data_IF_140578931847
#
_entry.id   IF_140578931847
#
_cell.length_a   1.000
_cell.length_b   1.000
_cell.length_c   1.000
_cell.angle_alpha   90.00
_cell.angle_beta   90.00
_cell.angle_gamma   90.00
#
_symmetry.space_group_name_H-M   'P 1'
#
loop_
_entity.id
_entity.type
_entity.pdbx_description
1 polymer ?
#
# COMPACT_ATOMS: atom_id res chain seq x y z
N UNK A 1 2.34 -1.37 -3.57
CA UNK A 1 0.49 -1.54 -3.09
C UNK A 1 0.12 -1.11 -4.71
N UNK A 2 -1.07 -1.68 -5.23
CA UNK A 2 -2.42 -1.30 -6.69
C UNK A 2 -2.43 0.40 -6.68
N UNK A 3 -1.47 1.13 -7.89
CA UNK A 3 -2.24 2.11 -7.99
C UNK A 3 -0.46 3.01 -7.75
N UNK A 4 0.78 2.27 -7.70
CA UNK A 4 2.20 2.77 -7.09
C UNK A 4 3.21 1.67 -7.60
N UNK A 5 3.13 0.75 -7.57
CA UNK A 5 3.83 -0.28 -7.55
C UNK A 5 4.03 -0.59 -9.19
N UNK A 6 5.56 -0.64 -9.58
CA UNK A 6 5.33 -0.78 -11.24
C UNK A 6 5.80 -2.57 -11.24
N UNK A 7 5.53 -2.78 -12.39
CA UNK A 7 6.08 -4.31 -12.86
C UNK A 7 7.60 -4.61 -12.87
N UNK A 8 8.41 -4.15 -12.66
CA UNK A 8 9.74 -4.37 -12.57
C UNK A 8 10.50 -4.66 -10.69
N UNK A 9 9.38 -3.41 -10.13
CA UNK A 9 9.52 -3.60 -8.57
C UNK A 9 8.89 -4.88 -8.19
N UNK A 10 7.66 -5.69 -8.81
CA UNK A 10 7.33 -6.97 -8.60
C UNK A 10 8.43 -7.48 -8.38
N UNK A 11 8.75 -7.87 -10.09
CA UNK A 11 10.02 -8.86 -10.11
C UNK A 11 10.74 -8.08 -9.29
N UNK A 12 11.91 -7.56 -9.23
CA UNK A 12 12.93 -7.50 -8.34
C UNK A 12 12.92 -8.06 -6.67
N UNK A 13 11.65 -7.88 -6.28
CA UNK A 13 11.04 -8.35 -4.98
C UNK A 13 10.88 -9.77 -4.81
N UNK A 14 9.97 -10.55 -5.93
CA UNK A 14 9.56 -11.98 -5.66
C UNK A 14 10.48 -12.89 -6.74
N UNK A 15 11.35 -11.93 -7.46
CA UNK A 15 12.09 -12.67 -8.69
C UNK A 15 11.48 -12.92 -10.14
N UNK A 16 12.12 -14.18 -10.92
CA UNK A 16 11.10 -14.11 -12.08
C UNK A 16 9.66 -14.72 -11.98
N UNK A 17 9.27 -14.07 -12.89
CA UNK A 17 7.56 -14.92 -12.83
C UNK A 17 7.25 -16.34 -13.05
N UNK A 18 6.65 -17.30 -12.64
CA UNK A 18 6.56 -18.42 -13.11
C UNK A 18 6.03 -18.49 -13.95
N UNK A 19 5.07 -17.20 -15.00
CA UNK A 19 4.21 -17.17 -16.21
C UNK A 19 4.11 -15.61 -15.64
N UNK A 20 4.33 -15.19 -17.16
CA UNK A 20 3.49 -13.87 -17.62
C UNK A 20 2.57 -14.09 -19.04
N UNK A 21 1.70 -13.36 -18.92
CA UNK A 21 0.09 -13.48 -19.54
C UNK A 21 -0.39 -12.26 -19.83
N UNK A 22 -1.11 -12.56 -20.63
CA UNK A 22 -1.95 -11.09 -21.50
C UNK A 22 -3.37 -11.53 -21.70
N UNK A 23 -4.26 -11.30 -20.85
CA UNK A 23 -5.82 -11.27 -20.84
C UNK A 23 -6.92 -10.27 -22.02
N UNK A 24 -5.76 -9.50 -22.58
CA UNK A 24 -6.40 -8.83 -23.94
C UNK A 24 -7.64 -7.56 -22.67
N UNK A 25 -7.62 -6.11 -23.51
CA UNK A 25 -8.45 -5.65 -23.36
C UNK A 25 -7.54 -4.29 -22.51
N UNK A 26 -8.74 -3.65 -21.46
CA UNK A 26 -8.03 -3.07 -20.04
C UNK A 26 -6.82 -3.20 -19.60
N UNK A 27 -6.66 -4.61 -19.77
CA UNK A 27 -5.83 -5.11 -18.82
C UNK A 27 -4.27 -6.22 -19.54
N UNK A 28 -3.62 -5.22 -19.75
CA UNK A 28 -2.17 -5.09 -19.80
C UNK A 28 -1.25 -5.54 -19.05
N UNK A 29 -0.69 -6.87 -19.57
CA UNK A 29 0.16 -7.50 -18.76
C UNK A 29 -0.31 -8.28 -17.48
N UNK A 30 0.37 -9.32 -17.27
CA UNK A 30 0.03 -10.12 -15.92
C UNK A 30 1.10 -10.47 -15.78
N UNK A 31 1.62 -10.85 -13.71
CA UNK A 31 2.61 -11.62 -14.08
C UNK A 31 1.99 -12.95 -13.16
N UNK A 32 2.17 -14.40 -13.19
CA UNK A 32 1.49 -15.09 -11.84
C UNK A 32 2.80 -15.88 -11.49
N UNK A 33 2.81 -16.08 -10.33
CA UNK A 33 3.65 -16.38 -9.21
C UNK A 33 2.94 -17.92 -8.06
N UNK A 34 3.37 -18.73 -8.45
CA UNK A 34 3.11 -20.17 -7.92
C UNK A 34 3.84 -21.19 -7.25
N UNK A 35 3.24 -21.49 -6.18
CA UNK A 35 3.74 -22.60 -5.10
C UNK A 35 5.30 -21.81 -4.78
N UNK A 36 6.94 -22.11 -4.46
CA UNK A 36 6.99 -21.72 -3.30
C UNK A 36 7.50 -19.84 -4.19
N UNK A 37 7.83 -19.58 -4.90
CA UNK A 37 7.41 -18.22 -5.82
C UNK A 37 6.46 -17.48 -5.43
N UNK A 38 5.51 -17.97 -4.83
CA UNK A 38 4.31 -17.02 -4.20
C UNK A 38 4.44 -15.73 -3.01
N UNK A 39 3.73 -15.37 -2.84
CA UNK A 39 3.30 -14.62 -1.53
C UNK A 39 3.27 -16.39 -0.25
N UNK A 40 3.97 -16.23 0.48
CA UNK A 40 3.80 -17.03 1.96
C UNK A 40 2.33 -17.29 2.10
N UNK A 41 2.23 -18.41 2.16
CA UNK A 41 0.22 -19.00 2.29
C UNK A 41 0.03 -18.82 0.85
N UNK A 42 -0.28 -18.49 0.28
CA UNK A 42 -0.31 -18.54 -1.40
C UNK A 42 0.25 -19.41 -2.11
N UNK A 43 -0.78 -20.36 -2.70
CA UNK A 43 -0.91 -21.07 -4.05
C UNK A 43 -0.36 -20.72 -4.89
N UNK A 44 -0.47 -19.41 -5.61
CA UNK A 44 -0.79 -18.82 -6.29
C UNK A 44 -0.68 -17.68 -6.15
N UNK A 45 -0.05 -16.09 -6.47
CA UNK A 45 -0.40 -14.41 -6.92
C UNK A 45 -0.48 -14.19 -8.31
N UNK A 46 -1.38 -13.77 -8.47
CA UNK A 46 -1.43 -12.81 -9.77
C UNK A 46 -1.25 -11.51 -9.85
N UNK A 47 -0.54 -10.95 -10.23
CA UNK A 47 -0.09 -9.55 -10.71
C UNK A 47 -0.53 -9.22 -11.70
N UNK A 48 -1.48 -7.93 -11.93
CA UNK A 48 -1.96 -7.37 -12.98
C UNK A 48 -1.54 -6.01 -12.85
N UNK A 49 -1.01 -5.35 -14.61
CA UNK A 49 -0.91 -4.15 -14.70
C UNK A 49 -1.17 -3.50 -15.78
N UNK A 50 -1.94 -2.32 -15.69
CA UNK A 50 -2.45 -1.11 -16.63
C UNK A 50 -1.27 -0.81 -17.83
N UNK A 51 -1.77 -0.36 -19.08
CA UNK A 51 -0.76 -0.16 -20.13
C UNK A 51 0.57 0.90 -19.54
N UNK A 52 0.80 1.28 -18.72
CA UNK A 52 1.99 2.26 -18.34
C UNK A 52 2.85 1.03 -17.00
N UNK A 53 2.42 -0.20 -17.03
CA UNK A 53 2.85 -1.53 -16.25
C UNK A 53 2.97 -1.17 -15.09
N UNK A 54 1.74 -0.24 -14.46
CA UNK A 54 1.52 0.37 -13.15
C UNK A 54 0.70 -1.02 -12.54
N UNK A 55 0.90 -1.59 -11.44
CA UNK A 55 -0.09 -2.15 -10.51
C UNK A 55 -1.05 -1.65 -10.37
N UNK A 56 -2.54 -2.35 -11.12
CA UNK A 56 -3.90 -2.01 -10.34
C UNK A 56 -4.69 -3.20 -9.82
N UNK A 57 -4.26 -4.44 -9.68
CA UNK A 57 -4.85 -5.39 -9.02
C UNK A 57 -3.95 -6.48 -8.69
N UNK A 58 -4.42 -6.89 -7.44
CA UNK A 58 -3.82 -8.27 -7.23
C UNK A 58 -4.70 -9.85 -6.47
N UNK A 59 -4.71 -10.45 -7.55
CA UNK A 59 -5.75 -11.73 -6.79
C UNK A 59 -4.39 -12.76 -6.11
N UNK A 60 -4.76 -13.15 -5.04
CA UNK A 60 -4.00 -13.99 -4.07
C UNK A 60 -4.97 -15.44 -3.55
N UNK A 61 -4.45 -16.80 -4.46
CA UNK A 61 -5.49 -17.85 -3.93
C UNK A 61 -4.63 -18.48 -2.63
N UNK A 62 -5.21 -18.50 -1.57
CA UNK A 62 -4.84 -19.15 -0.29
C UNK A 62 -4.26 -20.81 -0.56
N UNK A 63 -3.29 -21.20 0.31
CA UNK A 63 -2.89 -22.75 0.12
C UNK A 63 -3.91 -23.47 0.79
N UNK A 64 -4.14 -22.83 2.40
CA UNK A 64 -4.97 -23.07 3.53
C UNK A 64 -6.53 -22.39 3.15
N UNK A 65 -7.41 -23.67 3.69
CA UNK A 65 -9.05 -23.17 3.84
C UNK A 65 -9.43 -22.29 4.25
N UNK A 66 -9.50 -21.06 4.39
CA UNK A 66 -9.84 -19.95 5.11
C UNK A 66 -12.00 -19.59 5.35
N UNK A 67 -11.65 -19.71 6.11
CA UNK A 67 -13.23 -19.74 6.95
C UNK A 67 -13.89 -18.40 6.45
N UNK A 68 -15.14 -17.87 6.05
CA UNK A 68 -15.09 -16.31 6.10
C UNK A 68 -15.56 -16.36 7.84
N UNK A 69 -15.67 -16.98 9.20
CA UNK A 69 -15.21 -16.48 10.53
C UNK A 69 -14.25 -15.92 10.35
N UNK A 70 -13.27 -16.43 10.11
CA UNK A 70 -11.47 -16.33 10.41
C UNK A 70 -11.25 -15.00 9.68
N UNK A 71 -11.78 -14.63 8.82
CA UNK A 71 -11.56 -13.16 7.76
C UNK A 71 -11.99 -12.68 8.39
N UNK A 72 -13.54 -12.64 9.13
CA UNK A 72 -13.89 -11.57 9.99
C UNK A 72 -13.07 -11.29 11.12
N UNK A 73 -12.96 -12.43 11.58
CA UNK A 73 -11.86 -12.39 12.64
C UNK A 73 -10.12 -11.22 12.65
N UNK A 74 -9.90 -11.25 11.63
CA UNK A 74 -8.73 -10.76 11.04
C UNK A 74 -8.66 -9.79 10.31
N UNK A 75 -9.59 -8.93 9.04
CA UNK A 75 -9.95 -7.89 8.30
C UNK A 75 -11.25 -7.28 9.35
N UNK A 76 -11.94 -8.02 10.58
CA UNK A 76 -12.87 -6.88 10.76
C UNK A 76 -14.16 -7.04 10.60
N UNK A 77 -15.18 -6.35 10.92
CA UNK A 77 -16.65 -6.89 10.30
C UNK A 77 -16.82 -5.61 9.86
N UNK A 78 -16.46 -4.90 9.43
CA UNK A 78 -16.77 -3.48 8.55
C UNK A 78 -16.34 -4.05 7.05
N UNK A 79 -17.15 -5.17 6.47
CA UNK A 79 -17.32 -5.39 5.46
C UNK A 79 -19.05 -5.48 4.76
N UNK A 80 -18.70 -5.36 3.03
CA UNK A 80 -20.15 -5.26 2.28
C UNK A 80 -20.06 -6.71 2.32
N UNK A 81 -21.05 -7.31 2.32
CA UNK A 81 -21.85 -8.61 1.61
C UNK A 81 -22.54 -8.48 0.51
N UNK A 82 -22.11 -9.10 -0.75
CA UNK A 82 -22.86 -9.38 -1.48
C UNK A 82 -22.76 -10.61 -2.12
N UNK A 83 -23.69 -10.38 -3.23
CA UNK A 83 -23.58 -11.78 -3.99
C UNK A 83 -23.63 -11.31 -5.28
N UNK A 84 -22.89 -12.46 -6.46
CA UNK A 84 -22.82 -12.16 -7.68
C UNK A 84 -24.23 -12.51 -8.14
N UNK A 85 -24.59 -11.95 -9.64
CA UNK A 85 -25.50 -12.76 -10.17
C UNK A 85 -25.18 -14.27 -10.53
N UNK A 86 -24.17 -14.97 -10.20
CA UNK A 86 -23.55 -16.41 -10.59
C UNK A 86 -23.90 -17.11 -9.53
N UNK A 87 -24.75 -16.21 -8.01
CA UNK A 87 -24.85 -17.02 -6.82
C UNK A 87 -23.55 -17.07 -5.65
N UNK A 88 -22.33 -16.93 -6.27
CA UNK A 88 -20.93 -16.11 -5.34
C UNK A 88 -21.20 -15.11 -4.63
N UNK A 89 -20.77 -15.59 -3.28
CA UNK A 89 -20.84 -14.70 -1.91
C UNK A 89 -19.81 -14.00 -2.30
N UNK A 90 -19.43 -12.36 -2.04
CA UNK A 90 -17.65 -12.20 -1.31
C UNK A 90 -18.35 -10.86 -0.84
N UNK A 91 -17.42 -10.84 -0.15
CA UNK A 91 -16.99 -9.79 0.96
C UNK A 91 -16.31 -8.61 0.37
N UNK A 92 -16.92 -7.59 0.50
CA UNK A 92 -15.79 -5.81 0.08
C UNK A 92 -15.60 -5.21 1.36
N UNK A 93 -14.25 -5.19 1.06
CA UNK A 93 -13.72 -4.52 2.52
C UNK A 93 -13.34 -2.95 1.75
N UNK A 94 -14.29 -1.55 1.12
CA UNK A 94 -13.70 -0.61 0.84
C UNK A 94 -12.68 0.42 1.37
N UNK A 95 -12.60 0.21 2.94
CA UNK A 95 -11.46 0.84 3.46
C UNK A 95 -10.17 0.43 3.27
N UNK A 96 -9.99 -0.95 2.64
CA UNK A 96 -8.73 -1.32 2.23
C UNK A 96 -8.53 -1.85 0.87
N UNK A 97 -9.44 -2.00 0.29
CA UNK A 97 -9.66 -2.04 -1.18
C UNK A 97 -9.50 -3.68 -1.20
N UNK A 98 -9.75 -4.27 -0.68
CA UNK A 98 -9.97 -5.55 -0.09
C UNK A 98 -10.95 -6.20 -0.89
N UNK A 99 -11.01 -7.37 -1.33
CA UNK A 99 -12.50 -7.85 -1.88
C UNK A 99 -12.10 -9.57 -1.72
N UNK A 100 -13.10 -10.26 -1.04
CA UNK A 100 -12.65 -11.88 -0.24
C UNK A 100 -13.84 -13.10 -1.24
N UNK A 101 -13.65 -13.52 -2.29
CA UNK A 101 -14.23 -14.25 -2.83
C UNK A 101 -14.47 -15.41 -2.11
N UNK A 102 -15.73 -15.83 -2.31
CA UNK A 102 -16.24 -17.51 -1.36
C UNK A 102 -16.40 -18.37 -2.44
N UNK A 103 -16.05 -19.33 -2.54
CA UNK A 103 -16.80 -21.08 -2.65
C UNK A 103 -17.98 -21.37 -2.93
N UNK A 104 -18.54 -21.81 -4.15
CA UNK A 104 -19.50 -21.71 -4.03
C UNK A 104 -21.34 -21.87 -3.11
N UNK A 105 -20.23 -22.70 -2.00
CA UNK A 105 -20.91 -23.30 -1.07
C UNK A 105 -21.29 -21.90 0.48
N UNK A 106 -20.21 -20.69 -0.12
CA UNK A 106 -19.86 -19.54 1.01
C UNK A 106 -19.23 -20.10 2.18
N UNK A 107 -18.58 -20.92 2.61
CA UNK A 107 -17.63 -20.87 3.61
C UNK A 107 -16.41 -20.94 3.70
N UNK A 108 -16.13 -20.81 2.58
CA UNK A 108 -14.52 -21.05 2.17
C UNK A 108 -13.80 -20.02 1.64
N UNK A 109 -12.92 -19.26 1.48
CA UNK A 109 -12.47 -18.67 1.00
C UNK A 109 -11.81 -19.43 -0.60
N UNK A 110 -12.01 -18.91 -1.80
CA UNK A 110 -11.54 -18.81 -2.65
C UNK A 110 -10.52 -18.27 -3.07
N UNK A 111 -10.43 -16.50 -3.15
CA UNK A 111 -9.43 -15.73 -3.33
C UNK A 111 -9.54 -14.53 -2.26
N UNK A 112 -8.43 -13.67 -2.53
CA UNK A 112 -8.59 -12.21 -2.36
C UNK A 112 -8.16 -11.43 -2.95
N UNK A 113 -8.84 -10.58 -3.25
CA UNK A 113 -8.32 -9.55 -4.71
C UNK A 113 -7.87 -8.39 -3.83
N UNK A 114 -7.05 -7.19 -3.99
CA UNK A 114 -6.64 -6.34 -3.63
C UNK A 114 -6.64 -5.68 -4.99
N UNK A 115 -7.15 -4.16 -5.02
CA UNK A 115 -7.37 -3.34 -6.01
C UNK A 115 -6.65 -1.82 -5.30
N UNK A 116 -6.82 -0.96 -5.90
CA UNK A 116 -6.77 0.90 -5.66
C UNK A 116 -7.67 0.77 -5.27
N UNK A 117 -7.74 0.94 -3.33
CA UNK A 117 -8.44 1.84 -2.55
C UNK A 117 -8.47 2.75 -2.56
N UNK A 118 -9.72 3.64 -2.64
CA UNK A 118 -9.98 4.64 -2.70
C UNK A 118 -9.48 5.28 -0.97
N UNK A 119 -8.19 5.96 -1.35
CA UNK A 119 -7.97 6.52 -0.26
C UNK A 119 -8.68 7.26 0.21
N UNK A 120 -9.23 7.52 1.10
CA UNK A 120 -9.83 8.35 2.25
C UNK A 120 -8.83 9.79 2.60
N UNK A 121 -9.13 10.71 2.19
CA UNK A 121 -8.12 11.56 2.17
C UNK A 121 -8.35 11.51 4.19
N UNK A 122 -6.68 11.11 4.80
CA UNK A 122 -6.62 11.21 5.72
C UNK A 122 -6.77 12.75 6.49
N UNK A 123 -7.94 13.42 7.04
CA UNK A 123 -8.27 14.53 7.61
C UNK A 123 -7.18 14.71 8.42
N UNK A 124 -5.87 15.39 8.26
CA UNK A 124 -4.77 15.61 8.51
C UNK A 124 -4.87 16.78 10.20
N UNK A 125 -5.78 16.25 10.84
CA UNK A 125 -6.12 17.10 11.86
C UNK A 125 -5.91 16.57 13.38
N UNK A 126 -5.23 15.57 13.56
CA UNK A 126 -4.82 15.03 14.69
C UNK A 126 -3.48 14.15 15.10
N UNK A 127 -2.66 15.04 14.20
CA UNK A 127 -1.15 14.74 14.26
C UNK A 127 -0.55 16.43 14.48
N UNK A 128 -0.34 16.89 15.27
CA UNK A 128 0.19 17.78 15.78
C UNK A 128 0.19 17.68 17.42
N UNK A 129 0.75 16.31 17.92
CA UNK A 129 0.95 16.25 19.54
C UNK A 129 2.14 15.03 19.16
N UNK A 130 3.33 14.54 19.99
CA UNK A 130 3.95 13.85 19.71
C UNK A 130 5.15 13.69 18.79
N UNK A 131 5.97 14.61 18.71
CA UNK A 131 7.51 15.13 18.51
C UNK A 131 8.31 16.14 19.62
N UNK A 132 8.79 15.10 20.36
CA UNK A 132 9.74 15.80 21.45
C UNK A 132 10.67 16.78 20.15
N UNK A 133 10.95 17.97 21.37
CA UNK A 133 11.99 19.01 20.72
C UNK A 133 12.94 18.52 20.75
N UNK A 134 13.95 19.06 20.02
CA UNK A 134 15.48 19.02 19.73
C UNK A 134 15.73 18.51 17.90
N UNK A 135 15.64 19.78 17.06
CA UNK A 135 17.05 21.01 17.32
C UNK A 135 18.13 20.69 16.05
N UNK A 136 17.91 22.08 15.87
CA UNK A 136 18.91 22.01 14.33
C UNK A 136 18.16 22.04 13.16
N UNK A 137 17.79 23.16 12.35
CA UNK A 137 17.76 23.74 11.21
C UNK A 137 17.86 25.59 11.43
N UNK A 138 19.08 25.89 11.80
CA UNK A 138 19.76 27.11 11.33
C UNK A 138 19.78 27.66 9.57
N UNK A 139 18.73 28.10 9.38
CA UNK A 139 19.29 28.17 8.11
C UNK A 139 19.09 30.00 7.90
N UNK A 140 20.78 30.60 7.56
CA UNK A 140 21.05 31.83 7.39
C UNK A 140 20.23 32.51 6.04
N UNK A 141 19.79 33.88 7.22
CA UNK A 141 18.82 34.17 5.74
C UNK A 141 18.14 35.62 6.27
N UNK A 142 18.30 36.32 5.35
CA UNK A 142 17.89 38.02 5.04
C UNK A 142 18.13 38.78 6.29
N UNK A 143 19.03 40.12 5.80
CA UNK A 143 19.08 41.76 5.98
C UNK A 143 17.34 42.01 6.28
N UNK A 144 17.54 42.61 7.17
CA UNK A 144 16.80 44.28 7.54
C UNK A 144 17.08 44.93 8.67
N UNK A 145 18.07 45.97 8.80
CA UNK A 145 17.69 47.24 8.71
C UNK A 145 17.55 47.83 9.84
N UNK A 146 18.40 48.69 10.58
CA UNK A 146 17.86 50.16 11.05
C UNK A 146 19.42 50.33 11.97
N UNK A 147 19.44 51.54 11.68
CA UNK A 147 21.06 52.56 11.87
C UNK A 147 21.10 52.61 13.91
N UNK A 148 22.14 52.65 14.14
CA UNK A 148 22.40 53.79 15.15
C UNK A 148 24.02 53.87 15.84
N UNK A 149 24.45 54.49 15.94
CA UNK A 149 25.29 54.88 16.66
C UNK A 149 26.63 53.71 16.94
N UNK A 150 28.28 54.73 16.79
CA UNK A 150 28.92 55.54 17.71
C UNK A 150 29.51 54.29 18.81
N UNK A 151 31.29 54.44 18.84
CA UNK A 151 31.99 54.20 19.97
C UNK A 151 32.01 52.63 20.08
N UNK A 152 33.69 52.30 20.44
CA UNK A 152 33.51 51.71 21.31
C UNK A 152 34.79 50.42 21.09
N UNK A 153 35.66 49.88 20.80
CA UNK A 153 36.30 48.68 20.81
C UNK A 153 36.38 48.33 22.42
N UNK A 154 38.32 47.53 23.24
CA UNK A 154 38.40 46.57 22.22
C UNK A 154 38.64 45.33 23.07
N UNK A 155 39.08 43.94 22.74
CA UNK A 155 39.82 43.31 23.51
C UNK A 155 38.80 41.76 23.79
N UNK A 156 38.86 40.56 23.86
CA UNK A 156 40.26 39.97 23.94
C UNK A 156 39.94 38.67 23.35
N UNK A 157 41.44 38.06 22.94
CA UNK A 157 41.97 37.09 23.48
C UNK A 157 41.44 35.53 23.07
N UNK A 158 42.57 34.77 23.05
CA UNK A 158 41.85 33.13 22.93
C UNK A 158 42.29 32.47 24.03
N UNK A 159 42.51 30.91 23.99
CA UNK A 159 42.91 29.80 25.04
C UNK A 159 41.43 29.37 25.54
N UNK A 160 41.62 27.84 25.35
CA UNK A 160 42.65 26.90 24.53
C UNK A 160 41.28 25.51 24.09
#
# INVERSE_FOLDING_TARGET
MPGQTTRQEVIDKFGPPFKEFSKGGKLSNGLSYQGDQAIEGALEADFYFDKNDVLFRIDVFPVRQITGDQVKRIFGKRYVERVSSKGYKYFVYPETGMVVFFEKDGKLVRSFTFIEGKKKPVKSGWLREWLPGNGCCRSPGARLGVSAGHEGGPGCSSTV
#
